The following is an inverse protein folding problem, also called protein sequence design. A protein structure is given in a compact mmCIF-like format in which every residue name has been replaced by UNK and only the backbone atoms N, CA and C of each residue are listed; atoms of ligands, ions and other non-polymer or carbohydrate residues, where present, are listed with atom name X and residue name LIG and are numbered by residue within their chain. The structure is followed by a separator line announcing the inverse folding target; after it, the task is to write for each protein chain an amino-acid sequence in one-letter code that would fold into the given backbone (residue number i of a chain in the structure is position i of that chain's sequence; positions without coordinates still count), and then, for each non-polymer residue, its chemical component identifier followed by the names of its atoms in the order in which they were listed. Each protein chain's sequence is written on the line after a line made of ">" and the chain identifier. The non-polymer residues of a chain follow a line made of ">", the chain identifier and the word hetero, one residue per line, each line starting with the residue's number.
data_IF_666412331954
#
_entry.id   IF_666412331954
#
_cell.length_a   1.000
_cell.length_b   1.000
_cell.length_c   1.000
_cell.angle_alpha   90.00
_cell.angle_beta   90.00
_cell.angle_gamma   90.00
#
_symmetry.space_group_name_H-M   'P 1'
#
loop_
_entity.id
_entity.type
_entity.pdbx_description
1 polymer ?
#
# COMPACT_ATOMS: atom_id res chain seq x y z
N UNK A 1 -13.46 -25.01 -6.58
CA UNK A 1 -14.53 -23.61 -6.57
C UNK A 1 -13.07 -22.41 -6.85
N UNK A 2 -12.98 -22.11 -8.23
CA UNK A 2 -11.74 -21.29 -8.03
C UNK A 2 -11.98 -19.52 -7.27
N UNK A 3 -11.03 -19.11 -7.31
CA UNK A 3 -11.35 -17.68 -6.70
C UNK A 3 -11.28 -16.59 -7.73
N UNK A 4 -11.90 -15.54 -7.54
CA UNK A 4 -11.37 -14.50 -8.45
C UNK A 4 -10.21 -14.24 -7.83
N UNK A 5 -9.22 -13.70 -8.57
CA UNK A 5 -8.40 -12.14 -8.04
C UNK A 5 -8.60 -11.60 -8.50
N UNK A 6 -8.20 -10.01 -7.36
CA UNK A 6 -8.68 -8.47 -8.29
C UNK A 6 -7.19 -8.17 -8.37
N UNK A 7 -7.80 -7.24 -9.34
CA UNK A 7 -6.64 -6.74 -9.89
C UNK A 7 -6.49 -5.37 -9.04
N UNK A 8 -4.46 -5.70 -8.90
CA UNK A 8 -4.28 -4.24 -8.10
C UNK A 8 -3.53 -3.46 -8.91
N UNK A 9 -3.55 -2.13 -8.76
CA UNK A 9 -3.47 -1.06 -9.44
C UNK A 9 -3.06 -0.18 -8.06
N UNK A 10 -1.71 0.57 -8.60
CA UNK A 10 -1.00 1.70 -8.19
C UNK A 10 -1.19 3.00 -8.49
N UNK A 11 -1.79 4.16 -8.26
CA UNK A 11 -2.11 5.02 -8.80
C UNK A 11 -0.30 5.82 -9.01
N UNK A 12 -0.55 6.78 -9.63
CA UNK A 12 0.33 7.28 -10.27
C UNK A 12 1.77 8.06 -9.15
N UNK A 13 0.76 8.58 -8.09
CA UNK A 13 1.39 9.25 -6.78
C UNK A 13 1.66 8.00 -5.76
N UNK A 14 1.07 6.77 -5.87
CA UNK A 14 1.41 5.66 -5.28
C UNK A 14 2.94 5.09 -5.91
N UNK A 15 2.83 5.01 -7.22
CA UNK A 15 3.88 4.41 -7.78
C UNK A 15 5.15 5.40 -7.29
N UNK A 16 5.29 6.99 -7.41
CA UNK A 16 6.16 8.35 -7.04
C UNK A 16 6.48 7.89 -5.73
N UNK A 17 5.64 7.22 -4.54
CA UNK A 17 5.95 7.23 -3.57
C UNK A 17 6.89 5.74 -3.04
N UNK A 18 6.18 4.97 -4.22
CA UNK A 18 7.58 3.27 -4.20
C UNK A 18 8.62 3.62 -4.16
N UNK A 19 8.62 4.80 -5.77
CA UNK A 19 9.85 4.68 -6.00
C UNK A 19 10.87 5.74 -5.41
N UNK A 20 10.68 6.83 -4.56
CA UNK A 20 11.19 7.39 -3.82
C UNK A 20 11.82 6.85 -2.42
N UNK A 21 10.97 5.61 -1.86
CA UNK A 21 11.44 4.94 -0.62
C UNK A 21 12.14 4.21 -0.94
N UNK A 22 12.05 3.59 -1.94
CA UNK A 22 13.34 2.39 -2.67
C UNK A 22 14.64 3.11 -2.69
N UNK A 23 14.23 4.35 -3.27
CA UNK A 23 15.92 5.59 -3.67
C UNK A 23 16.65 5.46 -2.28
N UNK A 24 15.38 6.20 -1.65
CA UNK A 24 16.04 6.52 -0.06
C UNK A 24 16.21 5.89 0.50
N UNK A 25 15.99 4.16 0.42
CA UNK A 25 16.91 3.01 1.49
C UNK A 25 18.00 2.66 0.45
N UNK A 26 17.95 2.44 -0.83
CA UNK A 26 19.06 2.31 -1.53
C UNK A 26 20.44 3.02 -1.02
N UNK A 27 19.81 4.40 -1.36
CA UNK A 27 21.45 5.62 -0.85
C UNK A 27 22.59 4.40 0.07
N UNK A 28 21.70 4.29 1.05
CA UNK A 28 22.52 3.55 2.55
C UNK A 28 22.66 2.31 2.31
N UNK A 29 21.60 1.31 1.59
CA UNK A 29 21.51 -0.28 2.34
C UNK A 29 20.65 -0.57 0.96
N UNK A 30 21.43 -0.88 -0.45
CA UNK A 30 20.54 -1.39 -1.92
C UNK A 30 20.35 -2.43 -1.23
N UNK A 31 21.16 -3.42 -0.40
CA UNK A 31 20.01 -5.02 -0.30
C UNK A 31 19.02 -4.73 0.45
N UNK A 32 18.77 -3.40 1.19
CA UNK A 32 17.12 -3.75 2.38
C UNK A 32 16.47 -2.88 1.04
N UNK A 33 16.68 -2.17 -0.04
CA UNK A 33 15.64 -2.12 -0.87
C UNK A 33 15.19 -2.75 -1.71
N UNK A 34 15.95 -3.93 -2.16
CA UNK A 34 15.64 -5.08 -3.16
C UNK A 34 14.72 -5.77 -2.05
N UNK A 35 14.72 -5.92 -0.24
CA UNK A 35 14.41 -7.14 0.64
C UNK A 35 12.84 -5.99 0.81
N UNK A 36 12.65 -4.85 0.61
CA UNK A 36 11.19 -3.65 1.28
C UNK A 36 10.51 -3.86 -0.28
N UNK A 37 11.52 -3.77 -1.53
CA UNK A 37 10.66 -3.80 -2.97
C UNK A 37 9.96 -5.53 -2.53
N UNK A 38 10.52 -6.22 -2.39
CA UNK A 38 10.15 -7.81 -2.66
C UNK A 38 8.81 -8.03 -1.37
N UNK A 39 8.87 -7.53 -0.63
CA UNK A 39 8.26 -7.53 0.51
C UNK A 39 6.38 -6.49 0.13
N UNK A 40 6.82 -5.26 -0.29
CA UNK A 40 5.85 -4.36 -1.00
C UNK A 40 4.78 -5.83 -1.49
N UNK A 41 5.77 -5.75 -2.67
CA UNK A 41 5.04 -7.12 -4.28
C UNK A 41 4.41 -8.33 -3.53
N UNK A 42 4.91 -9.01 -2.36
CA UNK A 42 4.22 -10.07 -2.32
C UNK A 42 3.14 -9.70 -1.33
N UNK A 43 2.85 -8.10 -0.56
CA UNK A 43 1.74 -8.18 -0.47
C UNK A 43 0.47 -7.38 -0.51
N UNK A 44 1.31 -7.14 -1.99
CA UNK A 44 0.01 -6.81 -3.15
C UNK A 44 -0.88 -7.90 -3.83
N UNK A 45 0.47 -8.93 -3.94
CA UNK A 45 -0.38 -10.69 -3.99
C UNK A 45 -1.28 -10.46 -3.03
N UNK A 46 -1.01 -10.52 -1.85
CA UNK A 46 -2.11 -11.34 -0.70
C UNK A 46 -3.15 -9.99 -1.31
N UNK A 47 -3.15 -9.02 -0.99
CA UNK A 47 -4.23 -8.08 -1.38
C UNK A 47 -4.94 -8.66 -2.68
N UNK A 48 -4.89 -9.06 -3.72
CA UNK A 48 -5.48 -9.27 -5.20
C UNK A 48 -6.27 -10.95 -4.55
N UNK A 49 -5.99 -11.79 -3.36
CA UNK A 49 -6.53 -12.98 -3.00
C UNK A 49 -7.37 -12.45 -1.64
N UNK A 50 -7.01 -11.34 -1.01
CA UNK A 50 -7.82 -11.07 0.10
C UNK A 50 -7.81 -9.80 0.19
N UNK A 51 -9.37 -8.96 -0.61
CA UNK A 51 -8.73 -7.54 -0.38
C UNK A 51 -9.13 -6.84 0.81
N UNK A 52 -9.89 -7.48 1.61
CA UNK A 52 -9.60 -6.96 3.04
C UNK A 52 -9.28 -7.16 3.88
N UNK A 53 -8.20 -7.64 3.35
CA UNK A 53 -6.96 -8.23 4.44
C UNK A 53 -6.04 -6.82 5.30
N UNK A 54 -6.60 -5.58 4.83
CA UNK A 54 -6.07 -4.21 5.38
C UNK A 54 -6.91 -4.33 6.16
N UNK A 55 -6.30 -2.96 7.67
CA UNK A 55 -7.53 -2.24 8.49
C UNK A 55 -8.08 -0.98 8.19
N UNK A 56 -9.05 -0.99 8.87
CA UNK A 56 -10.06 0.09 8.58
C UNK A 56 -9.25 1.20 9.14
N UNK A 57 -8.55 2.52 8.72
CA UNK A 57 -8.30 3.71 9.31
C UNK A 57 -9.14 4.28 10.85
N UNK A 58 -8.57 4.42 11.57
CA UNK A 58 -8.65 5.59 12.60
C UNK A 58 -9.69 6.92 12.48
N UNK A 59 -8.95 7.28 11.23
CA UNK A 59 -9.56 8.69 10.85
C UNK A 59 -10.95 8.27 10.47
N UNK A 60 -11.82 8.95 10.80
CA UNK A 60 -13.17 8.96 10.20
C UNK A 60 -13.26 9.22 8.78
N UNK A 61 -12.62 10.23 8.40
CA UNK A 61 -12.88 10.71 7.18
C UNK A 61 -11.87 9.86 6.15
N UNK A 62 -10.94 9.43 6.38
CA UNK A 62 -10.30 8.06 5.82
C UNK A 62 -11.40 7.08 5.49
N UNK A 63 -11.93 6.11 6.99
CA UNK A 63 -13.18 5.32 6.99
C UNK A 63 -14.37 5.45 5.74
N UNK A 64 -14.67 7.13 6.11
CA UNK A 64 -15.74 7.60 5.45
C UNK A 64 -15.38 6.82 3.89
N UNK A 65 -14.22 7.44 3.63
CA UNK A 65 -13.88 7.23 1.82
C UNK A 65 -13.76 5.77 1.56
N UNK A 66 -14.10 4.94 2.54
CA UNK A 66 -13.48 3.33 2.31
C UNK A 66 -12.32 2.48 1.95
N UNK A 67 -11.10 4.17 2.49
CA UNK A 67 -9.65 3.68 2.79
C UNK A 67 -9.39 2.43 3.95
N UNK A 68 -8.45 1.70 3.12
CA UNK A 68 -7.91 0.61 4.17
C UNK A 68 -6.65 0.65 4.00
N UNK A 69 -5.60 -0.23 4.85
CA UNK A 69 -4.03 0.51 5.05
C UNK A 69 -3.72 -1.16 5.34
N UNK A 70 -2.37 -1.47 4.81
CA UNK A 70 -1.46 -2.46 5.05
C UNK A 70 -0.46 -2.32 6.07
N UNK A 71 -0.13 -2.55 6.57
CA UNK A 71 1.44 -2.66 7.55
C UNK A 71 2.22 -3.21 7.06
N UNK A 72 2.83 -2.85 6.11
CA UNK A 72 4.59 -3.30 5.73
C UNK A 72 5.67 -2.57 6.45
N UNK A 73 6.46 -3.45 7.40
CA UNK A 73 7.58 -2.66 7.83
C UNK A 73 7.24 -1.50 8.71
N UNK A 74 7.91 -0.27 8.54
CA UNK A 74 7.32 0.92 9.07
C UNK A 74 6.36 1.81 7.91
N UNK A 75 5.80 0.81 6.90
CA UNK A 75 4.69 1.87 6.12
C UNK A 75 3.69 1.80 6.25
N UNK A 76 2.60 2.60 5.51
CA UNK A 76 1.43 1.91 5.59
C UNK A 76 0.70 2.11 4.01
N UNK A 77 0.52 0.97 3.50
CA UNK A 77 0.10 1.15 1.96
C UNK A 77 -1.61 1.25 1.96
N UNK A 78 -1.79 2.29 1.76
CA UNK A 78 -3.65 2.91 1.48
C UNK A 78 -4.00 2.42 0.62
N UNK A 79 -5.26 2.02 0.52
CA UNK A 79 -5.59 1.46 -0.74
C UNK A 79 -7.74 1.54 -0.96
N UNK A 80 -8.51 1.61 -1.72
CA UNK A 80 -9.67 1.11 -1.81
C UNK A 80 -9.99 -0.11 -2.52
N UNK A 81 -11.27 -1.08 -2.73
CA UNK A 81 -11.82 -1.93 -3.22
C UNK A 81 -12.57 -0.98 -4.11
N UNK A 82 -12.70 -1.03 -5.38
CA UNK A 82 -13.87 -1.08 -6.65
C UNK A 82 -13.98 -1.70 -7.38
N UNK A 83 -15.14 -2.61 -7.04
CA UNK A 83 -15.77 -3.72 -8.34
C UNK A 83 -14.37 -4.44 -8.00
N UNK A 84 -13.82 -5.11 -8.70
CA UNK A 84 -12.93 -6.26 -8.45
C UNK A 84 -11.37 -5.84 -8.94
N UNK A 85 -10.98 -4.14 -8.57
CA UNK A 85 -9.94 -3.48 -8.56
C UNK A 85 -9.60 -2.81 -7.26
N UNK A 86 -8.37 -3.46 -7.02
CA UNK A 86 -7.52 -2.61 -5.88
C UNK A 86 -6.91 -1.60 -6.21
N UNK A 87 -7.22 -0.14 -5.44
CA UNK A 87 -6.36 0.70 -5.92
C UNK A 87 -5.67 1.28 -4.92
N UNK A 88 -4.18 1.21 -4.71
CA UNK A 88 -3.36 1.85 -3.80
C UNK A 88 -3.14 3.43 -4.81
N UNK A 89 -3.65 3.88 -3.48
CA UNK A 89 -3.42 5.72 -3.27
C UNK A 89 -2.48 6.19 -2.91
N UNK A 90 -1.59 5.47 -1.85
CA UNK A 90 -0.38 5.92 -1.32
C UNK A 90 0.37 4.94 -0.34
N UNK A 91 1.37 5.21 -0.08
CA UNK A 91 2.49 4.56 0.66
C UNK A 91 3.30 5.08 1.35
N UNK A 92 3.26 5.04 2.49
CA UNK A 92 3.59 6.47 3.24
C UNK A 92 4.48 5.69 4.39
N UNK A 93 4.90 6.69 5.50
CA UNK A 93 5.74 5.84 6.27
C UNK A 93 4.84 6.27 7.46
N UNK A 94 4.46 5.18 8.59
CA UNK A 94 3.39 5.47 9.41
C UNK A 94 3.81 6.34 10.64
N UNK A 95 5.18 6.57 10.89
CA UNK A 95 5.39 7.97 11.50
C UNK A 95 5.01 9.40 11.43
N UNK A 96 4.47 9.37 9.93
CA UNK A 96 4.09 10.95 9.07
C UNK A 96 2.93 11.23 9.64
N UNK A 97 2.48 12.40 9.44
CA UNK A 97 0.88 13.09 9.72
C UNK A 97 0.74 13.13 8.49
N UNK A 98 -0.31 11.17 7.84
CA UNK A 98 -0.10 11.07 6.69
C UNK A 98 -1.46 11.72 6.28
N UNK A 99 -2.35 12.08 6.60
CA UNK A 99 -3.80 12.75 6.96
C UNK A 99 -3.74 13.85 5.68
N UNK A 100 -2.89 15.02 5.82
CA UNK A 100 -2.86 15.81 4.75
C UNK A 100 -2.54 15.71 3.80
N UNK A 101 -2.00 14.51 3.41
CA UNK A 101 -1.90 14.10 2.41
C UNK A 101 -2.67 13.55 1.24
N UNK A 102 -3.67 13.58 1.84
CA UNK A 102 -4.79 13.00 1.34
C UNK A 102 -5.81 14.20 0.56
#
# INVERSE_FOLDING_TARGET
>A
MSRRKYNVRLLRVAEDDFTEIVSYIAADRPSAAEAFATKIEKNLQLLSRSPRLGRVPKEEELARLHYRYLVVENYLIFYTIEGQTIYVHRILHGARDYLSLF
#
